data_IF_962044540535
#
_entry.id   IF_962044540535
#
_cell.length_a   1.000
_cell.length_b   1.000
_cell.length_c   1.000
_cell.angle_alpha   90.00
_cell.angle_beta   90.00
_cell.angle_gamma   90.00
#
_symmetry.space_group_name_H-M   'P 1'
#
loop_
_entity.id
_entity.type
_entity.pdbx_description
1 polymer ?
#
# COMPACT_ATOMS: atom_id res chain seq x y z
N UNK A 1 3.29 -14.45 19.91
CA UNK A 1 3.54 -13.52 19.25
C UNK A 1 2.22 -13.51 17.84
N UNK A 2 1.11 -12.34 17.98
CA UNK A 2 0.62 -12.35 17.30
C UNK A 2 0.80 -11.43 15.77
N UNK A 3 1.41 -12.44 14.84
CA UNK A 3 1.54 -12.11 13.33
C UNK A 3 0.65 -10.70 12.90
N UNK A 4 0.92 -9.48 12.98
CA UNK A 4 0.02 -8.60 12.02
C UNK A 4 -0.01 -8.69 10.81
N UNK A 5 -1.29 -9.28 10.29
CA UNK A 5 -1.49 -8.62 8.52
C UNK A 5 -1.74 -7.68 8.12
N UNK A 6 -1.55 -7.13 6.96
CA UNK A 6 -2.33 -5.91 6.57
C UNK A 6 -3.94 -6.41 6.02
N UNK A 7 -4.49 -5.16 6.67
CA UNK A 7 -6.17 -5.66 6.60
C UNK A 7 -6.66 -4.32 5.77
N UNK A 8 -5.71 -3.65 5.11
CA UNK A 8 -6.86 -2.77 3.94
C UNK A 8 -5.32 -2.70 2.63
N UNK A 9 -5.75 -2.69 1.90
CA UNK A 9 -5.02 -2.45 0.42
C UNK A 9 -5.47 -1.53 -0.53
N UNK A 10 -4.53 -0.60 -1.08
CA UNK A 10 -4.69 0.46 -1.53
C UNK A 10 -4.11 -0.42 -3.23
N UNK A 11 -4.91 -0.53 -3.99
CA UNK A 11 -4.59 -1.32 -5.40
C UNK A 11 -4.54 -0.32 -6.85
N UNK A 12 -4.37 0.91 -6.57
CA UNK A 12 -3.96 1.93 -7.88
C UNK A 12 -5.56 2.93 -8.34
N UNK A 13 -6.32 3.15 -9.34
CA UNK A 13 -5.01 2.86 -10.77
C UNK A 13 -3.81 4.06 -10.63
N UNK A 14 -2.32 4.08 -11.09
CA UNK A 14 -1.82 4.55 -11.74
C UNK A 14 -2.82 6.33 -12.10
N UNK A 15 -1.43 7.21 -11.44
CA UNK A 15 -2.24 8.26 -11.22
C UNK A 15 -3.40 8.77 -10.85
N UNK A 16 -4.22 8.11 -10.12
CA UNK A 16 -5.42 8.31 -9.35
C UNK A 16 -5.41 9.05 -8.08
N UNK A 17 -4.22 9.50 -7.69
CA UNK A 17 -3.61 10.18 -6.54
C UNK A 17 -3.32 9.28 -5.31
N UNK A 18 -2.75 8.07 -5.12
CA UNK A 18 -2.75 7.35 -4.36
C UNK A 18 -1.94 7.17 -2.95
N UNK A 19 -0.69 7.94 -4.15
CA UNK A 19 0.49 8.63 -3.16
C UNK A 19 0.03 9.80 -2.07
N UNK A 20 -0.79 10.42 -2.79
CA UNK A 20 -1.27 11.43 -1.62
C UNK A 20 -2.14 11.18 -0.59
N UNK A 21 -3.02 10.04 -0.99
CA UNK A 21 -3.82 9.55 0.24
C UNK A 21 -3.31 8.46 0.93
N UNK A 22 -2.13 7.45 0.88
CA UNK A 22 -1.19 6.94 1.23
C UNK A 22 -0.31 8.03 2.28
N UNK A 23 0.61 9.01 2.10
CA UNK A 23 0.74 10.34 2.69
C UNK A 23 -0.20 10.97 3.63
N UNK A 24 -1.39 11.39 3.48
CA UNK A 24 -2.56 11.36 4.72
C UNK A 24 -2.71 10.17 5.48
N UNK A 25 -3.09 8.74 4.92
CA UNK A 25 -3.45 7.83 6.36
C UNK A 25 -1.76 7.84 7.02
N UNK A 26 -0.68 8.00 6.46
CA UNK A 26 0.39 7.40 7.34
C UNK A 26 0.47 8.53 8.47
N UNK A 27 -0.01 9.81 8.56
CA UNK A 27 -0.39 10.49 9.63
C UNK A 27 -0.75 10.15 10.93
N UNK A 28 -1.82 9.50 10.54
CA UNK A 28 -2.50 8.69 11.73
C UNK A 28 -2.07 8.13 12.70
N UNK A 29 -2.02 7.81 13.85
CA UNK A 29 -1.23 7.45 14.99
C UNK A 29 -1.59 6.15 14.85
N UNK A 30 -3.10 5.83 14.34
CA UNK A 30 -3.60 4.41 14.80
C UNK A 30 -3.26 3.27 13.36
N UNK A 31 -2.06 4.04 12.38
CA UNK A 31 -2.41 3.53 10.65
C UNK A 31 -0.83 3.37 10.85
N UNK A 32 -0.52 1.71 10.84
CA UNK A 32 0.91 1.31 9.86
C UNK A 32 0.60 1.86 8.42
N UNK A 33 1.36 2.16 7.93
CA UNK A 33 1.44 1.95 6.20
C UNK A 33 3.11 1.50 6.28
N UNK A 34 2.97 0.56 4.75
CA UNK A 34 4.20 0.11 4.26
C UNK A 34 5.41 0.79 3.56
N UNK A 35 6.89 0.56 4.30
CA UNK A 35 8.08 1.42 3.91
C UNK A 35 7.78 1.10 2.76
N UNK A 36 7.81 -0.27 1.98
CA UNK A 36 7.76 -0.26 0.40
C UNK A 36 7.05 0.16 -0.06
N UNK A 37 6.54 1.35 -1.10
CA UNK A 37 5.63 1.28 -2.28
C UNK A 37 5.78 0.42 -3.36
N UNK A 38 4.10 0.14 -3.18
CA UNK A 38 3.98 -0.81 -4.69
C UNK A 38 4.59 -2.39 -4.59
N UNK A 39 4.57 -2.79 -3.53
CA UNK A 39 5.41 -4.19 -3.32
C UNK A 39 4.77 -5.64 -4.11
N UNK A 40 3.90 -5.66 -5.03
CA UNK A 40 3.50 -6.29 -5.92
C UNK A 40 2.98 -7.64 -5.62
N UNK A 41 2.77 -7.90 -4.02
CA UNK A 41 3.10 -9.35 -3.66
C UNK A 41 2.14 -9.98 -4.16
N UNK A 42 1.11 -9.73 -4.64
CA UNK A 42 -0.21 -10.52 -4.84
C UNK A 42 -0.68 -10.48 -6.55
N UNK A 43 0.24 -10.33 -7.25
CA UNK A 43 0.56 -9.72 -8.49
C UNK A 43 1.34 -11.19 -9.27
N UNK A 44 0.37 -12.09 -10.33
CA UNK A 44 1.10 -13.58 -10.91
C UNK A 44 2.32 -12.60 -11.49
N UNK A 45 2.26 -11.68 -12.27
CA UNK A 45 3.18 -10.96 -13.19
C UNK A 45 3.35 -9.49 -12.85
N UNK A 46 4.80 -9.08 -12.72
CA UNK A 46 5.00 -7.44 -12.96
C UNK A 46 4.49 -7.15 -14.58
N UNK A 47 3.87 -6.16 -14.98
CA UNK A 47 3.72 -5.51 -16.08
C UNK A 47 5.07 -5.33 -16.82
N UNK A 48 5.18 -5.80 -17.93
CA UNK A 48 6.09 -5.97 -18.72
C UNK A 48 6.33 -3.80 -19.51
N UNK A 49 6.95 -3.42 -18.71
CA UNK A 49 7.40 -2.19 -18.95
C UNK A 49 8.57 -2.46 -18.65
#
# INVERSE_FOLDING_TARGET
>A
METKKANLFIVGAMRAGTTSFVELLSKHPQIYVSPIKEPNYFVDRLPLT
#
